data_IF_195944950967
#
_entry.id   IF_195944950967
#
_cell.length_a   1.000
_cell.length_b   1.000
_cell.length_c   1.000
_cell.angle_alpha   90.00
_cell.angle_beta   90.00
_cell.angle_gamma   90.00
#
_symmetry.space_group_name_H-M   'P 1'
#
loop_
_entity.id
_entity.type
_entity.pdbx_description
1 polymer ?
#
# COMPACT_ATOMS: atom_id res chain seq x y z
N UNK A 1 9.02 -25.72 21.67
CA UNK A 1 8.84 -24.35 21.08
C UNK A 1 9.10 -23.30 22.18
N UNK A 2 10.47 -22.43 22.02
CA UNK A 2 11.02 -21.80 22.96
C UNK A 2 10.57 -20.37 23.45
N UNK A 3 10.00 -19.77 21.99
CA UNK A 3 9.70 -18.15 21.76
C UNK A 3 8.30 -18.12 22.66
N UNK A 4 8.44 -16.76 23.42
CA UNK A 4 6.89 -16.12 23.43
C UNK A 4 6.27 -16.13 22.74
N UNK A 5 4.85 -16.38 22.97
CA UNK A 5 3.56 -16.77 22.15
C UNK A 5 3.68 -17.48 21.24
N UNK A 6 4.49 -18.81 21.29
CA UNK A 6 4.35 -19.99 20.10
C UNK A 6 4.05 -20.94 20.89
N UNK A 7 3.22 -22.17 20.55
CA UNK A 7 2.47 -23.22 20.45
C UNK A 7 3.29 -24.08 19.66
N UNK A 8 3.22 -25.56 20.07
CA UNK A 8 3.22 -26.76 18.97
C UNK A 8 1.99 -27.00 18.19
N UNK A 9 2.43 -27.09 17.54
CA UNK A 9 0.83 -27.14 16.27
C UNK A 9 0.39 -29.02 16.07
N UNK A 10 -0.58 -29.69 15.62
CA UNK A 10 -0.54 -30.99 15.82
C UNK A 10 -0.04 -31.60 14.61
N UNK A 11 0.39 -30.78 13.33
CA UNK A 11 1.68 -30.96 12.75
C UNK A 11 3.42 -31.24 13.30
N UNK A 12 3.24 -31.14 14.98
CA UNK A 12 4.55 -30.70 15.65
C UNK A 12 5.39 -29.80 15.02
N UNK A 13 4.57 -28.81 14.43
CA UNK A 13 5.54 -27.35 14.19
C UNK A 13 5.15 -26.35 15.05
N UNK A 14 6.14 -25.38 15.19
CA UNK A 14 6.04 -24.58 16.13
C UNK A 14 5.40 -23.54 15.32
N UNK A 15 4.01 -22.72 15.94
CA UNK A 15 3.56 -21.48 15.44
C UNK A 15 3.05 -20.79 16.53
N UNK A 16 2.81 -19.39 15.95
CA UNK A 16 2.49 -18.40 16.65
C UNK A 16 0.87 -18.40 16.91
N UNK A 17 0.69 -17.40 18.36
CA UNK A 17 -1.00 -17.08 19.10
C UNK A 17 -1.52 -16.54 17.47
N UNK A 18 -2.75 -16.47 17.79
CA UNK A 18 -3.86 -15.60 16.85
C UNK A 18 -2.69 -14.44 17.31
N UNK A 19 -3.32 -13.72 16.35
CA UNK A 19 -2.24 -11.94 16.15
C UNK A 19 -1.12 -11.92 16.37
N UNK A 20 -0.24 -12.90 16.03
CA UNK A 20 1.09 -12.69 16.19
C UNK A 20 1.42 -13.33 14.52
N UNK A 21 2.66 -12.87 13.97
CA UNK A 21 3.39 -13.07 12.76
C UNK A 21 4.46 -13.61 12.72
N UNK A 22 4.87 -14.57 12.34
CA UNK A 22 5.64 -15.74 12.28
C UNK A 22 7.16 -15.24 12.04
N UNK A 23 8.01 -14.96 12.02
CA UNK A 23 9.58 -14.75 11.95
C UNK A 23 10.06 -15.72 11.98
N UNK A 24 10.64 -16.13 10.53
CA UNK A 24 11.53 -17.14 10.41
C UNK A 24 12.95 -17.42 10.50
N UNK A 25 13.95 -17.81 10.56
CA UNK A 25 15.29 -18.27 10.71
C UNK A 25 15.81 -18.31 9.78
N UNK A 26 16.96 -18.26 9.22
CA UNK A 26 17.39 -19.50 7.58
C UNK A 26 17.37 -20.28 7.75
N UNK A 27 17.58 -21.11 8.71
CA UNK A 27 17.74 -22.75 9.07
C UNK A 27 16.06 -22.81 8.87
N UNK A 28 14.98 -21.74 8.45
CA UNK A 28 13.35 -22.31 8.53
C UNK A 28 13.14 -22.56 10.18
N UNK A 29 13.22 -22.45 11.05
CA UNK A 29 12.55 -22.68 12.60
C UNK A 29 12.13 -21.31 12.68
N UNK A 30 10.87 -21.18 13.98
CA UNK A 30 10.78 -20.22 14.19
C UNK A 30 11.21 -19.52 15.39
N UNK A 31 11.29 -18.19 14.73
CA UNK A 31 12.77 -17.46 15.35
C UNK A 31 12.03 -16.09 16.34
N UNK A 32 10.78 -16.25 15.70
CA UNK A 32 9.81 -14.74 16.78
C UNK A 32 8.48 -14.84 16.69
N UNK A 33 7.52 -14.40 17.55
CA UNK A 33 6.15 -14.16 17.26
C UNK A 33 6.04 -12.79 17.56
N UNK A 34 5.76 -12.01 16.11
CA UNK A 34 5.42 -10.47 16.63
C UNK A 34 4.26 -9.96 16.81
N UNK A 35 3.89 -9.36 17.38
CA UNK A 35 1.83 -8.83 17.47
C UNK A 35 1.94 -8.29 15.99
N UNK A 36 0.95 -8.38 15.39
CA UNK A 36 0.45 -7.45 14.62
C UNK A 36 -0.42 -6.34 14.45
N UNK A 37 0.17 -5.58 13.85
CA UNK A 37 0.11 -4.00 13.97
C UNK A 37 -1.39 -3.52 14.01
N UNK A 38 -2.06 -2.68 14.41
CA UNK A 38 -3.43 -2.28 13.47
C UNK A 38 -3.26 -1.51 12.87
N UNK A 39 -3.18 -1.68 11.65
CA UNK A 39 -3.16 -0.23 10.71
C UNK A 39 -4.73 0.24 10.53
N UNK A 40 -5.01 1.56 11.31
CA UNK A 40 -5.98 2.75 10.69
C UNK A 40 -5.56 3.31 9.33
N UNK A 41 -6.03 3.07 8.07
CA UNK A 41 -6.29 3.45 7.08
C UNK A 41 -7.34 4.32 7.50
N UNK A 42 -6.59 5.64 6.88
CA UNK A 42 -7.16 6.94 6.99
C UNK A 42 -8.23 7.28 6.23
N UNK A 43 -9.84 6.85 6.58
CA UNK A 43 -10.61 7.06 5.72
C UNK A 43 -10.62 8.09 4.68
N UNK A 44 -11.07 8.39 3.83
CA UNK A 44 -10.81 9.17 2.94
C UNK A 44 -11.75 10.86 2.51
N UNK A 45 -12.41 10.81 4.08
CA UNK A 45 -12.82 12.06 4.39
C UNK A 45 -12.00 12.56 5.04
N UNK A 46 -10.56 12.34 5.40
CA UNK A 46 -9.68 12.91 5.74
C UNK A 46 -8.94 14.21 4.95
N UNK A 47 -8.62 13.61 3.77
CA UNK A 47 -8.26 14.59 2.61
C UNK A 47 -8.94 14.50 1.44
N UNK A 48 -9.96 15.63 1.02
CA UNK A 48 -10.82 16.20 -0.54
C UNK A 48 -9.02 17.15 -0.81
N UNK A 49 -7.98 16.81 -0.76
CA UNK A 49 -6.99 17.09 -1.03
C UNK A 49 -6.61 17.11 -2.48
N UNK A 50 -6.66 18.35 -3.34
CA UNK A 50 -7.05 18.07 -4.70
C UNK A 50 -6.36 17.62 -5.57
N UNK A 51 -7.09 16.40 -5.83
CA UNK A 51 -6.96 15.38 -6.54
C UNK A 51 -6.49 16.05 -8.62
N UNK A 52 -5.12 16.13 -8.85
CA UNK A 52 -5.23 16.80 -10.09
C UNK A 52 -5.10 15.54 -10.45
N UNK A 53 -6.57 15.31 -11.48
CA UNK A 53 -6.38 14.28 -12.23
C UNK A 53 -6.01 15.13 -13.68
N UNK A 54 -4.66 14.95 -14.23
CA UNK A 54 -3.97 15.02 -15.85
C UNK A 54 -4.98 13.97 -16.44
N UNK A 55 -5.43 15.06 -17.43
CA UNK A 55 -5.57 14.58 -18.94
C UNK A 55 -5.19 14.80 -20.18
N UNK A 56 -4.54 13.69 -20.40
CA UNK A 56 -3.66 13.70 -21.96
C UNK A 56 -4.73 13.42 -22.90
N UNK A 57 -4.53 14.97 -23.59
CA UNK A 57 -5.81 14.98 -24.87
C UNK A 57 -4.51 14.48 -25.63
N UNK A 58 -5.29 13.58 -26.72
CA UNK A 58 -5.14 12.65 -27.75
C UNK A 58 -4.31 13.58 -29.05
N UNK A 59 -2.93 13.62 -29.36
CA UNK A 59 -2.39 13.85 -30.39
C UNK A 59 -2.77 14.20 -31.86
N UNK A 60 -3.38 13.23 -32.47
CA UNK A 60 -4.62 13.18 -33.34
C UNK A 60 -5.55 14.07 -33.39
N UNK A 61 -6.24 14.55 -32.12
CA UNK A 61 -7.79 15.13 -32.18
C UNK A 61 -7.42 16.35 -33.15
N UNK A 62 -7.97 16.23 -33.96
CA UNK A 62 -8.20 17.83 -35.06
C UNK A 62 -9.09 18.75 -34.04
N UNK A 63 -8.60 19.48 -33.44
CA UNK A 63 -9.26 20.69 -32.93
C UNK A 63 -9.96 21.24 -34.20
N UNK A 64 -11.42 21.17 -34.37
CA UNK A 64 -12.44 21.84 -34.63
C UNK A 64 -12.11 23.54 -34.54
N UNK A 65 -11.04 24.54 -34.65
CA UNK A 65 -11.19 26.07 -34.18
C UNK A 65 -12.72 26.45 -34.78
N UNK A 66 -13.40 27.21 -34.01
CA UNK A 66 -12.81 28.51 -34.27
C UNK A 66 -12.83 29.80 -32.92
N UNK A 67 -11.60 30.81 -33.37
CA UNK A 67 -12.10 31.93 -32.37
C UNK A 67 -12.18 32.07 -31.16
N UNK A 68 -10.42 32.83 -30.76
CA UNK A 68 -10.06 33.06 -29.72
C UNK A 68 -8.25 33.70 -29.50
N UNK A 69 -8.54 35.01 -29.60
CA UNK A 69 -7.16 35.54 -30.06
C UNK A 69 -6.28 35.14 -28.60
N UNK A 70 -5.62 34.99 -28.33
CA UNK A 70 -4.90 34.46 -27.12
C UNK A 70 -2.86 35.06 -27.46
N UNK A 71 -2.52 35.90 -27.06
CA UNK A 71 -1.04 36.15 -27.34
C UNK A 71 -0.33 34.74 -26.87
N UNK A 72 0.56 34.67 -27.75
CA UNK A 72 1.81 33.83 -27.62
C UNK A 72 2.81 34.36 -26.50
N UNK A 73 3.13 34.25 -25.22
CA UNK A 73 4.42 34.96 -24.90
C UNK A 73 5.62 33.50 -24.62
N UNK A 74 7.04 34.13 -25.02
CA UNK A 74 7.90 32.75 -24.62
C UNK A 74 8.98 33.62 -23.57
N UNK A 75 9.15 33.20 -22.02
CA UNK A 75 10.34 33.20 -21.97
C UNK A 75 11.35 31.89 -21.35
#
# INVERSE_FOLDING_TARGET
>A
CSQPHSYCSEMRTCSCEEGYTEVMSSNGTLEQCTLIPVVVIPTVEDKRGDVKTSRAVHPTQSSSNPTGRGRTWFL
#
